data_IF_357431871663
#
_entry.id   IF_357431871663
#
_cell.length_a   1.000
_cell.length_b   1.000
_cell.length_c   1.000
_cell.angle_alpha   90.00
_cell.angle_beta   90.00
_cell.angle_gamma   90.00
#
_symmetry.space_group_name_H-M   'P 1'
#
loop_
_entity.id
_entity.type
_entity.pdbx_description
1 polymer ?
#
# COMPACT_ATOMS: atom_id res chain seq x y z
N UNK A 1 23.82 14.79 11.33
CA UNK A 1 23.31 14.32 9.95
C UNK A 1 22.10 14.49 10.02
N UNK A 2 21.67 14.91 8.47
CA UNK A 2 19.84 15.04 8.77
C UNK A 2 19.23 13.44 9.14
N UNK A 3 18.15 13.61 10.34
CA UNK A 3 17.39 12.34 10.50
C UNK A 3 16.29 12.80 8.85
N UNK A 4 15.95 11.59 8.52
CA UNK A 4 15.11 11.57 7.48
C UNK A 4 15.23 12.32 6.00
N UNK A 5 16.52 11.78 5.33
CA UNK A 5 17.02 11.91 3.97
C UNK A 5 16.23 10.98 3.09
N UNK A 6 15.34 11.26 2.21
CA UNK A 6 14.53 10.38 1.50
C UNK A 6 15.61 10.05 0.44
N UNK A 7 15.92 9.23 0.50
CA UNK A 7 17.06 8.03 -0.33
C UNK A 7 16.82 7.56 -1.58
N UNK A 8 15.10 7.22 -1.68
CA UNK A 8 14.41 6.54 -2.63
C UNK A 8 13.03 7.02 -2.32
N UNK A 9 12.77 7.27 -3.91
CA UNK A 9 10.91 7.21 -4.10
C UNK A 9 11.07 6.62 -5.59
N UNK A 10 9.34 5.88 -5.10
CA UNK A 10 8.99 5.26 -6.34
C UNK A 10 7.67 5.74 -6.41
N UNK A 11 7.09 5.81 -7.58
CA UNK A 11 5.88 5.65 -7.70
C UNK A 11 4.87 4.29 -8.90
N UNK A 12 4.05 4.11 -8.40
CA UNK A 12 3.70 2.73 -8.98
C UNK A 12 1.81 2.59 -9.15
N UNK A 13 1.74 1.41 -9.27
CA UNK A 13 0.02 0.85 -8.65
C UNK A 13 -0.08 -0.60 -8.54
N UNK A 14 -0.71 -0.88 -7.38
CA UNK A 14 -1.25 -2.20 -7.36
C UNK A 14 -3.08 -2.58 -7.63
N UNK A 15 -3.09 -3.10 -7.89
CA UNK A 15 -4.61 -3.89 -8.14
C UNK A 15 -4.73 -5.02 -7.12
N UNK A 16 -5.87 -4.72 -6.52
CA UNK A 16 -6.56 -5.28 -5.30
C UNK A 16 -8.02 -6.05 -6.13
N UNK A 17 -7.59 -7.82 -5.64
CA UNK A 17 -8.73 -8.64 -6.61
C UNK A 17 -9.66 -8.68 -5.25
N UNK A 18 -10.99 -8.51 -4.85
CA UNK A 18 -11.99 -9.18 -4.26
C UNK A 18 -11.99 -10.74 -4.14
N UNK A 19 -11.89 -11.03 -3.18
CA UNK A 19 -11.73 -12.84 -2.98
C UNK A 19 -12.93 -13.08 -2.92
N UNK A 20 -14.78 -12.58 -3.27
CA UNK A 20 -15.62 -13.16 -3.35
C UNK A 20 -16.29 -12.93 -4.60
N UNK A 21 -15.74 -12.03 -5.70
CA UNK A 21 -16.71 -11.34 -6.85
C UNK A 21 -15.29 -10.92 -7.44
N UNK A 22 -15.83 -10.77 -8.96
CA UNK A 22 -14.73 -10.19 -10.34
C UNK A 22 -14.75 -8.51 -9.89
N UNK A 23 -14.46 -8.25 -8.51
CA UNK A 23 -14.71 -6.59 -8.22
C UNK A 23 -12.71 -6.59 -8.20
N UNK A 24 -12.73 -5.13 -8.53
CA UNK A 24 -11.11 -4.79 -8.30
C UNK A 24 -10.94 -3.26 -8.03
N UNK A 25 -10.03 -2.87 -6.86
CA UNK A 25 -9.77 -1.73 -6.49
C UNK A 25 -8.14 -1.42 -7.46
N UNK A 26 -8.03 -0.62 -7.15
CA UNK A 26 -6.62 0.10 -7.75
C UNK A 26 -6.07 1.34 -7.02
N UNK A 27 -5.16 1.06 -6.42
CA UNK A 27 -4.29 2.13 -5.78
C UNK A 27 -3.72 2.56 -6.63
N UNK A 28 -3.32 3.94 -6.52
CA UNK A 28 -1.49 4.78 -6.75
C UNK A 28 -0.56 4.42 -4.90
N UNK A 29 0.64 3.98 -5.58
CA UNK A 29 1.48 3.83 -4.51
C UNK A 29 2.49 4.80 -4.62
N UNK A 30 3.11 5.20 -3.32
CA UNK A 30 3.83 5.79 -3.44
C UNK A 30 5.19 5.39 -2.58
N UNK A 31 6.20 4.63 -2.82
CA UNK A 31 7.34 4.01 -1.93
C UNK A 31 8.48 4.46 -1.92
N UNK A 32 8.67 5.23 -0.03
CA UNK A 32 9.53 5.99 -0.16
C UNK A 32 10.56 5.50 1.07
N UNK A 33 11.96 5.83 0.48
CA UNK A 33 12.85 4.93 1.71
C UNK A 33 13.83 5.92 2.27
N UNK A 34 13.54 5.94 3.73
CA UNK A 34 14.43 7.06 4.50
C UNK A 34 16.31 6.38 4.72
N UNK A 35 17.15 7.79 5.14
CA UNK A 35 18.25 7.08 5.08
C UNK A 35 18.34 6.41 6.58
N UNK A 36 17.54 6.66 7.73
CA UNK A 36 17.77 6.29 8.75
C UNK A 36 16.37 6.32 9.59
N UNK A 37 15.99 5.46 10.64
CA UNK A 37 14.71 5.63 11.66
C UNK A 37 14.35 3.74 11.54
N UNK A 38 13.70 3.53 12.45
CA UNK A 38 13.32 2.29 13.13
C UNK A 38 12.06 1.55 11.99
N UNK A 39 11.13 2.85 11.18
CA UNK A 39 10.83 1.90 9.71
C UNK A 39 11.15 2.96 8.98
N UNK A 40 12.05 2.74 8.14
CA UNK A 40 12.46 3.70 6.67
C UNK A 40 12.24 3.71 5.57
N UNK A 41 11.20 2.54 5.60
CA UNK A 41 10.61 1.83 4.43
C UNK A 41 9.21 2.72 4.60
N UNK A 42 8.06 3.36 3.55
CA UNK A 42 6.96 3.42 3.60
C UNK A 42 6.64 3.14 2.68
N UNK A 43 5.18 3.04 2.50
CA UNK A 43 4.52 3.09 1.08
C UNK A 43 3.14 3.91 1.59
N UNK A 44 2.57 5.08 0.52
CA UNK A 44 1.68 5.92 0.66
C UNK A 44 0.82 5.04 -0.60
N UNK A 45 -0.68 4.85 -0.36
CA UNK A 45 -1.60 4.43 -0.67
C UNK A 45 -3.17 5.16 -1.35
N UNK A 46 -2.91 5.61 -2.58
CA UNK A 46 -4.00 6.68 -2.89
C UNK A 46 -5.11 6.00 -3.79
N UNK A 47 -6.56 5.65 -3.09
CA UNK A 47 -7.14 5.31 -3.99
C UNK A 47 -7.45 6.01 -5.36
N UNK A 48 -7.32 5.16 -6.61
CA UNK A 48 -7.67 6.06 -7.74
C UNK A 48 -8.77 4.86 -8.98
N UNK A 49 -9.25 4.12 -8.18
CA UNK A 49 -9.97 3.04 -9.27
C UNK A 49 -11.67 3.65 -8.99
N UNK A 50 -12.70 2.72 -9.75
CA UNK A 50 -13.98 3.16 -9.44
C UNK A 50 -14.92 2.66 -8.15
N UNK A 51 -15.59 3.07 -7.39
CA UNK A 51 -15.80 2.36 -6.19
C UNK A 51 -16.15 1.07 -6.38
N UNK A 52 -16.59 -0.13 -5.44
CA UNK A 52 -17.11 -1.22 -5.29
C UNK A 52 -18.58 -0.91 -5.10
N UNK A 53 -19.46 -1.84 -5.88
CA UNK A 53 -20.77 -1.94 -5.29
C UNK A 53 -20.95 -2.33 -4.32
N UNK A 54 -20.42 -3.34 -3.63
CA UNK A 54 -21.03 -4.24 -2.89
C UNK A 54 -19.89 -4.86 -1.42
N UNK A 55 -18.66 -4.63 -2.41
CA UNK A 55 -17.53 -4.86 -1.65
C UNK A 55 -16.95 -4.17 -0.30
N UNK A 56 -16.37 -4.45 0.55
CA UNK A 56 -16.07 -3.39 1.55
C UNK A 56 -14.92 -2.72 1.14
N UNK A 57 -15.08 -1.17 1.38
CA UNK A 57 -13.87 -0.32 0.65
C UNK A 57 -12.51 0.05 1.96
N UNK A 58 -11.83 -0.51 1.80
CA UNK A 58 -10.32 0.34 2.28
C UNK A 58 -10.44 1.61 2.22
N UNK A 59 -9.24 2.02 2.86
CA UNK A 59 -9.82 3.53 3.51
C UNK A 59 -8.88 4.11 1.95
N UNK A 60 -9.88 5.26 1.39
CA UNK A 60 -9.12 5.79 0.15
C UNK A 60 -7.77 6.03 0.41
N UNK A 61 -6.72 6.54 1.38
CA UNK A 61 -5.73 7.11 1.74
C UNK A 61 -5.11 6.55 2.74
N UNK A 62 -3.94 5.65 2.95
CA UNK A 62 -3.45 4.24 4.10
C UNK A 62 -2.42 4.66 3.54
N UNK A 63 -1.28 4.77 4.84
CA UNK A 63 0.48 4.86 4.86
C UNK A 63 0.50 3.37 5.39
N UNK A 64 1.80 2.55 5.21
CA UNK A 64 2.08 1.63 5.81
C UNK A 64 3.36 1.92 5.68
N UNK A 65 4.14 1.81 6.80
CA UNK A 65 5.49 1.73 7.63
C UNK A 65 6.01 0.00 7.81
N UNK A 66 7.25 0.46 6.93
CA UNK A 66 7.88 -0.88 7.27
C UNK A 66 9.87 -0.99 7.64
N UNK A 67 10.24 -1.91 8.17
CA UNK A 67 11.70 -2.17 8.32
C UNK A 67 12.46 -2.02 7.19
N UNK A 68 11.71 -3.01 5.91
CA UNK A 68 12.65 -2.84 4.79
C UNK A 68 11.63 -3.18 3.84
N UNK A 69 12.12 -2.65 2.48
CA UNK A 69 11.45 -3.24 1.65
C UNK A 69 10.71 -4.43 1.66
N UNK A 70 11.43 -5.81 2.16
CA UNK A 70 10.42 -7.20 1.75
C UNK A 70 9.37 -7.52 2.66
N UNK A 71 9.30 -6.85 3.82
CA UNK A 71 8.61 -6.50 5.28
C UNK A 71 7.31 -5.77 4.52
N UNK A 72 7.41 -4.87 3.59
CA UNK A 72 6.80 -3.74 2.92
C UNK A 72 5.39 -4.50 2.48
N UNK A 73 5.53 -5.60 1.14
CA UNK A 73 4.48 -6.46 1.02
C UNK A 73 3.73 -7.28 1.77
N UNK A 74 4.08 -8.08 2.30
CA UNK A 74 3.50 -8.87 3.49
C UNK A 74 2.61 -7.65 4.41
N UNK A 75 2.97 -6.96 4.65
CA UNK A 75 2.15 -5.63 5.26
C UNK A 75 0.72 -4.91 4.43
N UNK A 76 0.97 -4.79 3.23
CA UNK A 76 0.35 -4.41 2.47
C UNK A 76 -0.79 -5.89 2.59
N UNK A 77 -0.05 -6.52 1.98
CA UNK A 77 -1.43 -7.83 1.57
C UNK A 77 -1.98 -8.48 3.29
N UNK A 78 -1.80 -8.14 3.82
CA UNK A 78 -2.28 -7.96 5.58
C UNK A 78 -3.01 -6.93 5.98
N UNK A 79 -2.64 -6.05 5.04
CA UNK A 79 -3.89 -4.76 5.05
C UNK A 79 -5.02 -5.16 4.17
N UNK A 80 -4.80 -5.87 2.96
CA UNK A 80 -5.79 -5.62 1.94
C UNK A 80 -6.64 -7.03 2.22
N UNK A 81 -5.94 -7.92 3.14
CA UNK A 81 -6.78 -9.26 3.18
C UNK A 81 -8.40 -8.43 4.70
N UNK A 82 -7.84 -7.78 5.26
CA UNK A 82 -8.62 -7.03 6.55
C UNK A 82 -9.75 -6.69 5.58
N UNK A 83 -10.00 -6.44 4.48
CA UNK A 83 -11.19 -6.05 3.87
C UNK A 83 -11.84 -6.98 2.43
N UNK A 84 -11.22 -8.50 2.66
CA UNK A 84 -11.38 -9.48 1.99
C UNK A 84 -10.68 -9.03 0.29
N UNK A 85 -9.51 -8.86 0.35
CA UNK A 85 -8.86 -8.46 -1.16
C UNK A 85 -7.56 -9.33 -1.11
N UNK A 86 -7.27 -9.61 -2.19
CA UNK A 86 -5.70 -10.35 -2.47
C UNK A 86 -5.20 -8.96 -3.64
N UNK A 87 -3.67 -9.30 -2.88
CA UNK A 87 -2.47 -7.92 -4.22
C UNK A 87 -2.92 -9.45 -5.51
N UNK A 88 -3.04 -8.65 -6.66
CA UNK A 88 -3.12 -9.37 -7.94
C UNK A 88 -1.57 -9.90 -8.39
#
# INVERSE_FOLDING_TARGET
MPKNLIVFEETGEICLKFNQAPEYLTYRTKIIKKSSGKNPVCIELTFIGIWPYAAPMPPEKHRINAENISSLFPKVAKWAYKYGYTLC
#
